data_IF_119665706432
#
_entry.id   IF_119665706432
#
_cell.length_a   1.000
_cell.length_b   1.000
_cell.length_c   1.000
_cell.angle_alpha   90.00
_cell.angle_beta   90.00
_cell.angle_gamma   90.00
#
_symmetry.space_group_name_H-M   'P 1'
#
loop_
_entity.id
_entity.type
_entity.pdbx_description
1 polymer ?
#
# COMPACT_ATOMS: atom_id res chain seq x y z
N UNK A 1 -55.71 -34.04 -44.36
CA UNK A 1 -54.78 -34.68 -43.68
C UNK A 1 -53.66 -34.08 -43.73
N UNK A 2 -53.13 -34.51 -45.14
CA UNK A 2 -51.81 -33.78 -45.65
C UNK A 2 -51.71 -32.30 -45.23
N UNK A 3 -52.28 -31.74 -45.89
CA UNK A 3 -52.65 -30.03 -46.30
C UNK A 3 -52.18 -30.00 -44.31
N UNK A 4 -53.21 -30.07 -43.45
CA UNK A 4 -52.99 -29.64 -42.04
C UNK A 4 -51.51 -30.10 -41.53
N UNK A 5 -50.61 -31.53 -42.08
CA UNK A 5 -49.35 -31.91 -41.69
C UNK A 5 -48.10 -30.58 -42.07
N UNK A 6 -48.73 -30.53 -43.13
CA UNK A 6 -47.39 -29.42 -44.12
C UNK A 6 -47.81 -28.35 -43.19
N UNK A 7 -48.64 -27.49 -43.24
CA UNK A 7 -48.55 -26.22 -42.59
C UNK A 7 -47.62 -26.27 -40.85
N UNK A 8 -48.21 -27.60 -40.29
CA UNK A 8 -47.17 -28.02 -39.32
C UNK A 8 -45.55 -27.69 -39.15
N UNK A 9 -45.63 -28.25 -40.79
CA UNK A 9 -44.21 -28.81 -41.04
C UNK A 9 -42.98 -27.60 -41.40
N UNK A 10 -44.25 -26.44 -41.98
CA UNK A 10 -43.52 -25.19 -42.36
C UNK A 10 -43.15 -24.35 -41.19
N UNK A 11 -44.67 -24.26 -40.27
CA UNK A 11 -43.97 -23.45 -38.60
C UNK A 11 -42.99 -24.04 -38.18
N UNK A 12 -42.83 -25.07 -37.79
CA UNK A 12 -41.58 -25.85 -37.18
C UNK A 12 -40.34 -25.77 -37.78
N UNK A 13 -40.21 -25.43 -39.47
CA UNK A 13 -39.43 -24.72 -40.52
C UNK A 13 -38.69 -23.40 -39.94
N UNK A 14 -40.04 -22.99 -39.59
CA UNK A 14 -39.83 -21.63 -39.53
C UNK A 14 -38.96 -21.10 -38.00
N UNK A 15 -39.64 -21.91 -37.20
CA UNK A 15 -38.97 -21.78 -35.70
C UNK A 15 -37.87 -22.21 -35.70
N UNK A 16 -37.44 -23.30 -36.12
CA UNK A 16 -35.81 -24.36 -35.89
C UNK A 16 -35.19 -22.80 -36.60
N UNK A 17 -35.30 -22.24 -37.97
CA UNK A 17 -34.59 -21.50 -38.24
C UNK A 17 -34.60 -20.20 -37.87
N UNK A 18 -35.44 -19.35 -37.11
CA UNK A 18 -35.55 -18.05 -35.85
C UNK A 18 -33.91 -18.94 -34.91
N UNK A 19 -34.62 -20.24 -33.98
CA UNK A 19 -34.04 -20.84 -33.09
C UNK A 19 -32.14 -20.48 -33.43
N UNK A 20 -32.07 -21.24 -34.99
CA UNK A 20 -30.96 -21.23 -35.54
C UNK A 20 -29.82 -19.84 -35.11
N UNK A 21 -30.78 -18.70 -36.04
CA UNK A 21 -29.95 -17.54 -35.96
C UNK A 21 -29.88 -17.13 -34.55
N UNK A 22 -30.90 -17.14 -33.79
CA UNK A 22 -30.72 -17.06 -32.39
C UNK A 22 -29.63 -17.11 -31.27
N UNK A 23 -29.49 -18.82 -31.75
CA UNK A 23 -28.50 -19.30 -31.33
C UNK A 23 -27.12 -19.16 -31.78
N UNK A 24 -27.16 -18.54 -33.38
CA UNK A 24 -25.91 -18.16 -33.82
C UNK A 24 -25.35 -16.68 -33.17
N UNK A 25 -26.56 -16.18 -33.07
CA UNK A 25 -25.99 -14.68 -32.32
C UNK A 25 -25.55 -14.41 -31.03
N UNK A 26 -25.81 -15.94 -30.19
CA UNK A 26 -25.33 -15.52 -28.83
C UNK A 26 -24.10 -16.26 -28.86
N UNK A 27 -23.77 -17.25 -29.61
CA UNK A 27 -22.35 -17.36 -29.81
C UNK A 27 -21.35 -16.94 -30.13
N UNK A 28 -21.78 -16.01 -30.94
CA UNK A 28 -20.74 -15.18 -31.03
C UNK A 28 -20.46 -14.28 -30.46
N UNK A 29 -21.46 -13.42 -29.21
CA UNK A 29 -21.65 -12.69 -28.26
C UNK A 29 -20.68 -12.62 -27.38
N UNK A 30 -20.89 -14.91 -26.95
CA UNK A 30 -20.15 -15.07 -26.06
C UNK A 30 -18.46 -15.85 -26.52
N UNK A 31 -18.40 -15.53 -27.67
CA UNK A 31 -16.62 -15.55 -28.70
C UNK A 31 -16.12 -14.24 -28.41
N UNK A 32 -17.20 -13.29 -28.16
CA UNK A 32 -16.49 -11.81 -28.04
C UNK A 32 -16.42 -11.68 -26.54
N UNK A 33 -17.10 -12.21 -26.09
CA UNK A 33 -16.90 -11.98 -24.20
C UNK A 33 -15.11 -12.65 -23.40
N UNK A 34 -15.41 -13.70 -24.85
CA UNK A 34 -14.27 -14.79 -24.17
C UNK A 34 -12.57 -14.36 -24.63
N UNK A 35 -13.01 -13.20 -25.65
CA UNK A 35 -11.77 -12.13 -26.22
C UNK A 35 -11.75 -11.19 -25.50
N UNK A 36 -12.51 -10.50 -24.62
CA UNK A 36 -12.28 -9.36 -23.50
C UNK A 36 -11.76 -9.98 -22.62
N UNK A 37 -12.28 -10.93 -22.07
CA UNK A 37 -11.80 -11.60 -20.68
C UNK A 37 -10.51 -11.73 -20.61
N UNK A 38 -10.17 -12.20 -21.37
CA UNK A 38 -8.50 -12.78 -21.96
C UNK A 38 -7.86 -11.48 -22.05
N UNK A 39 -8.18 -10.63 -22.66
CA UNK A 39 -7.60 -9.46 -22.98
C UNK A 39 -7.10 -8.62 -21.55
N UNK A 40 -8.43 -8.44 -20.91
CA UNK A 40 -8.48 -7.81 -19.44
C UNK A 40 -7.61 -8.88 -18.72
N UNK A 41 -7.66 -10.13 -18.64
CA UNK A 41 -7.14 -10.38 -17.65
C UNK A 41 -5.25 -10.54 -17.53
N UNK A 42 -4.75 -10.67 -18.73
CA UNK A 42 -3.64 -10.37 -19.46
C UNK A 42 -3.12 -9.12 -18.75
N UNK A 43 -4.30 -8.13 -19.09
CA UNK A 43 -4.02 -6.43 -18.94
C UNK A 43 -3.82 -6.44 -17.38
N UNK A 44 -4.52 -7.32 -16.67
CA UNK A 44 -4.28 -7.40 -15.58
C UNK A 44 -3.38 -7.64 -14.49
N UNK A 45 -2.71 -9.34 -15.25
CA UNK A 45 -1.35 -9.60 -14.67
C UNK A 45 -0.31 -8.86 -15.30
N UNK A 46 -0.06 -7.92 -16.19
CA UNK A 46 1.04 -6.85 -16.61
C UNK A 46 1.18 -5.85 -15.49
N UNK A 47 -0.44 -5.48 -14.91
CA UNK A 47 -0.50 -4.14 -14.06
C UNK A 47 -0.14 -4.56 -12.75
N UNK A 48 -0.03 -6.11 -12.18
CA UNK A 48 0.17 -6.91 -10.90
C UNK A 48 1.72 -6.67 -10.74
N UNK A 49 2.29 -7.42 -12.22
CA UNK A 49 3.82 -7.11 -11.92
C UNK A 49 4.31 -6.28 -11.74
N UNK A 50 3.86 -4.55 -12.73
CA UNK A 50 4.30 -3.90 -12.57
C UNK A 50 4.26 -3.21 -11.10
N UNK A 51 2.93 -3.21 -10.38
CA UNK A 51 2.70 -2.52 -9.03
C UNK A 51 4.01 -3.77 -8.17
N UNK A 52 4.26 -4.91 -8.56
CA UNK A 52 4.99 -5.72 -7.48
C UNK A 52 6.02 -4.82 -7.90
N UNK A 53 6.78 -4.66 -8.89
CA UNK A 53 8.28 -4.04 -9.23
C UNK A 53 8.38 -3.07 -8.53
N UNK A 54 7.15 -1.65 -8.66
CA UNK A 54 7.04 -0.46 -7.54
C UNK A 54 7.44 -0.55 -6.22
N UNK A 55 6.92 -1.93 -5.93
CA UNK A 55 6.37 -1.86 -4.14
C UNK A 55 8.01 -2.53 -3.75
N UNK A 56 8.55 -3.24 -5.05
CA UNK A 56 9.89 -3.57 -4.41
C UNK A 56 10.95 -2.66 -4.53
N UNK A 57 10.97 -1.38 -5.28
CA UNK A 57 11.77 -0.09 -5.53
C UNK A 57 11.47 0.36 -3.93
N UNK A 58 10.08 1.18 -3.85
CA UNK A 58 9.99 1.51 -2.70
C UNK A 58 10.47 0.85 -1.18
N UNK A 59 10.12 -0.34 -1.11
CA UNK A 59 11.16 -0.93 -0.04
C UNK A 59 12.65 -0.80 -0.01
N UNK A 60 13.16 -0.99 -1.41
CA UNK A 60 14.74 -0.22 -1.39
C UNK A 60 14.74 0.90 -0.78
N UNK A 61 14.23 1.88 -0.98
CA UNK A 61 14.46 2.92 -0.69
C UNK A 61 14.21 3.42 0.94
N UNK A 62 13.67 2.51 1.60
CA UNK A 62 13.55 2.96 3.32
C UNK A 62 14.96 2.85 3.46
N UNK A 63 16.07 2.00 3.29
CA UNK A 63 17.07 2.15 4.03
C UNK A 63 17.89 3.09 3.75
N UNK A 64 17.70 3.47 2.84
CA UNK A 64 18.84 4.46 1.98
C UNK A 64 18.27 6.31 2.98
N UNK A 65 16.66 6.10 2.76
CA UNK A 65 15.97 7.21 3.84
C UNK A 65 16.40 7.38 5.26
N UNK A 66 16.49 6.72 6.01
CA UNK A 66 17.08 6.09 7.51
C UNK A 66 18.29 6.24 7.20
N UNK A 67 19.52 5.80 6.68
CA UNK A 67 20.76 6.17 6.30
C UNK A 67 21.00 7.77 6.30
N UNK A 68 20.33 8.30 5.22
CA UNK A 68 20.13 10.01 5.12
C UNK A 68 19.83 10.90 6.50
N UNK A 69 18.67 10.03 6.89
CA UNK A 69 18.30 10.91 8.24
C UNK A 69 19.44 10.19 9.64
N UNK A 70 19.72 9.42 9.56
CA UNK A 70 20.83 9.10 10.92
C UNK A 70 22.19 9.70 10.06
N UNK A 71 22.40 10.36 9.20
CA UNK A 71 23.46 11.40 8.52
C UNK A 71 23.04 12.48 9.41
N UNK A 72 22.22 13.13 8.50
CA UNK A 72 21.48 14.29 9.01
C UNK A 72 21.55 14.58 10.72
N UNK A 73 21.48 13.59 11.43
CA UNK A 73 21.09 13.89 12.51
C UNK A 73 22.16 13.59 13.92
N UNK A 74 23.48 13.02 12.70
CA UNK A 74 24.74 12.07 13.50
C UNK A 74 25.42 13.27 14.66
N UNK A 75 24.75 14.34 15.40
CA UNK A 75 25.82 15.06 16.17
C UNK A 75 24.68 15.10 17.45
N UNK A 76 23.69 14.12 17.21
CA UNK A 76 21.92 13.78 18.08
C UNK A 76 21.67 12.60 18.14
N UNK A 77 21.53 12.39 19.96
CA UNK A 77 21.09 11.17 20.09
C UNK A 77 19.54 11.44 20.11
N UNK A 78 19.40 10.18 19.79
CA UNK A 78 17.94 9.52 19.14
C UNK A 78 17.82 8.73 20.76
N UNK A 79 16.60 8.86 20.86
CA UNK A 79 15.95 8.15 22.23
C UNK A 79 14.49 7.95 22.31
N UNK A 80 14.09 6.36 22.05
CA UNK A 80 13.05 5.90 21.39
C UNK A 80 12.70 5.34 22.99
N UNK A 81 11.61 4.83 23.21
CA UNK A 81 10.70 4.16 23.89
C UNK A 81 10.42 5.47 24.89
N UNK A 82 10.52 6.56 24.56
CA UNK A 82 9.71 7.59 25.78
C UNK A 82 8.68 8.03 25.57
N UNK A 83 7.62 7.85 26.68
CA UNK A 83 6.05 7.99 26.57
C UNK A 83 5.64 9.49 26.38
N UNK A 84 5.57 9.88 24.92
CA UNK A 84 5.00 11.38 24.42
C UNK A 84 3.54 11.66 25.19
N UNK A 85 3.74 13.16 25.56
CA UNK A 85 2.75 13.86 26.41
C UNK A 85 2.41 14.78 25.27
N UNK A 86 1.00 14.92 24.84
CA UNK A 86 0.82 16.78 24.27
C UNK A 86 0.69 17.87 24.96
N UNK A 87 1.59 18.78 24.06
CA UNK A 87 2.43 20.13 24.27
C UNK A 87 3.03 20.27 25.35
N UNK A 88 4.16 19.24 25.41
CA UNK A 88 5.03 19.36 26.26
C UNK A 88 5.99 20.91 25.49
N UNK A 89 6.65 21.09 27.06
CA UNK A 89 8.18 22.30 27.12
C UNK A 89 8.90 21.41 26.86
N UNK A 90 10.38 21.77 26.53
CA UNK A 90 11.25 21.67 26.58
C UNK A 90 12.44 21.02 28.08
N UNK A 91 11.94 21.51 28.86
CA UNK A 91 12.31 21.15 30.60
C UNK A 91 11.20 20.39 30.91
N UNK A 92 9.84 19.88 30.47
CA UNK A 92 9.72 18.40 30.85
C UNK A 92 9.65 17.38 30.42
N UNK A 93 10.68 18.02 28.44
CA UNK A 93 10.71 16.42 27.50
C UNK A 93 12.42 16.26 28.47
N UNK A 94 12.74 16.80 28.64
CA UNK A 94 14.50 17.20 29.41
C UNK A 94 14.11 16.30 30.85
N UNK A 95 13.48 16.67 31.41
CA UNK A 95 13.26 15.75 33.12
C UNK A 95 13.02 14.75 32.59
N UNK A 96 12.40 14.20 31.66
CA UNK A 96 11.46 12.70 31.13
C UNK A 96 12.83 11.96 31.09
N UNK A 97 13.36 12.70 29.95
CA UNK A 97 15.00 12.00 28.90
C UNK A 97 15.98 11.12 30.93
N UNK A 98 16.06 12.56 31.34
CA UNK A 98 16.79 12.59 32.93
C UNK A 98 16.54 11.29 33.41
N UNK A 99 15.31 11.79 34.03
CA UNK A 99 14.62 10.50 35.21
C UNK A 99 14.58 9.09 34.30
N UNK A 100 14.51 8.57 33.07
CA UNK A 100 15.07 7.50 32.14
C UNK A 100 16.48 6.82 32.41
N UNK A 101 16.78 8.07 31.95
CA UNK A 101 18.48 7.46 31.78
C UNK A 101 19.04 7.32 33.56
N UNK A 102 18.33 7.97 34.32
CA UNK A 102 19.02 7.30 35.90
C UNK A 102 18.35 6.62 36.46
N UNK A 103 17.04 6.39 36.21
CA UNK A 103 16.60 4.43 36.94
C UNK A 103 16.72 3.72 35.74
N UNK A 104 17.95 3.86 34.64
CA UNK A 104 18.14 3.03 33.73
C UNK A 104 19.65 2.87 34.48
N UNK A 105 20.30 3.63 34.71
CA UNK A 105 22.22 3.25 35.41
C UNK A 105 22.22 3.26 36.32
N UNK A 106 21.24 3.42 37.80
CA UNK A 106 21.01 3.07 39.11
C UNK A 106 20.46 1.76 39.02
N UNK A 107 19.81 1.61 38.11
CA UNK A 107 19.94 -0.33 37.97
C UNK A 107 20.72 -1.37 37.51
N UNK A 108 21.72 -0.43 36.78
CA UNK A 108 23.13 -0.99 36.37
C UNK A 108 23.96 -0.84 37.15
N UNK A 109 24.12 0.27 38.58
CA UNK A 109 25.17 0.09 39.32
C UNK A 109 26.39 1.67 38.67
N UNK A 110 25.74 2.38 37.55
CA UNK A 110 26.96 3.13 37.29
C UNK A 110 26.17 5.07 37.86
N UNK A 111 26.94 5.21 38.39
CA UNK A 111 27.36 6.71 38.94
C UNK A 111 27.55 7.71 38.26
N UNK A 112 26.77 8.13 37.11
CA UNK A 112 27.25 9.54 35.92
C UNK A 112 26.91 10.62 37.01
N UNK A 113 27.44 11.37 36.79
CA UNK A 113 27.75 12.70 36.96
C UNK A 113 27.21 13.47 36.29
N UNK A 114 26.16 14.27 36.10
CA UNK A 114 25.87 15.47 34.91
C UNK A 114 26.98 16.14 33.87
N UNK A 115 26.77 15.79 33.06
CA UNK A 115 27.61 17.16 32.23
C UNK A 115 26.61 17.19 30.67
N UNK A 116 25.91 18.24 31.05
CA UNK A 116 24.72 18.47 30.19
C UNK A 116 25.37 19.72 29.37
N UNK A 117 26.61 20.14 28.47
CA UNK A 117 26.77 21.49 28.25
C UNK A 117 25.16 21.75 27.97
N UNK A 118 25.20 23.23 28.48
CA UNK A 118 23.63 24.11 27.82
C UNK A 118 23.81 24.65 26.97
N UNK A 119 22.67 24.55 25.94
CA UNK A 119 22.10 24.78 24.84
C UNK A 119 22.40 26.10 24.34
N UNK A 120 23.13 26.48 23.87
CA UNK A 120 23.57 27.82 23.41
C UNK A 120 22.48 27.84 22.86
N UNK A 121 21.28 28.77 22.41
CA UNK A 121 20.27 28.80 21.56
C UNK A 121 20.70 29.08 20.14
N UNK A 122 20.37 28.26 19.27
CA UNK A 122 20.65 28.14 17.76
C UNK A 122 19.30 29.31 17.81
N UNK A 123 19.75 30.54 17.23
CA UNK A 123 18.46 31.57 16.59
C UNK A 123 18.66 30.97 15.14
N UNK A 124 17.50 30.83 14.95
CA UNK A 124 17.19 30.11 13.69
C UNK A 124 16.59 31.90 13.21
N UNK A 125 17.80 32.28 12.27
CA UNK A 125 17.23 32.86 11.45
C UNK A 125 16.11 32.73 10.21
N UNK A 126 15.11 33.64 9.81
CA UNK A 126 13.97 33.18 8.71
C UNK A 126 14.43 33.18 7.51
N UNK A 127 14.68 31.85 6.73
CA UNK A 127 14.80 32.18 5.40
C UNK A 127 13.42 31.08 4.90
#
# INVERSE_FOLDING_TARGET
MTETNNKRLDELVKEISGLRESLHYTQKDVEELIAKDKRSSSKLSEIDSEVSIVAANIRSFLPKLDYLEGQSRRNNIVIDGIQESGNESWAESEEKVRNSFLTSSNSRGLNLKECIEPDDQLEREPG
#
